data_IF_777846916834
#
_entry.id   IF_777846916834
#
_cell.length_a   1.000
_cell.length_b   1.000
_cell.length_c   1.000
_cell.angle_alpha   90.00
_cell.angle_beta   90.00
_cell.angle_gamma   90.00
#
_symmetry.space_group_name_H-M   'P 1'
#
loop_
_entity.id
_entity.type
_entity.pdbx_description
1 polymer ?
#
# COMPACT_ATOMS: atom_id res chain seq x y z
N UNK A 1 2.99 11.90 32.69
CA UNK A 1 2.22 10.43 32.10
C UNK A 1 1.01 11.15 31.18
N UNK A 2 -0.06 11.83 31.43
CA UNK A 2 -0.70 12.84 30.79
C UNK A 2 -0.43 13.63 29.72
N UNK A 3 0.79 14.33 29.79
CA UNK A 3 0.66 15.80 29.09
C UNK A 3 1.50 14.68 27.54
N UNK A 4 2.10 13.94 28.53
CA UNK A 4 2.80 13.02 26.72
C UNK A 4 1.53 12.14 26.12
N UNK A 5 0.78 11.71 26.74
CA UNK A 5 -0.42 11.09 25.91
C UNK A 5 -1.64 11.77 25.02
N UNK A 6 -1.35 13.05 25.69
CA UNK A 6 -2.36 13.99 25.03
C UNK A 6 -1.69 14.52 24.05
N UNK A 7 -0.18 14.87 24.06
CA UNK A 7 0.91 15.41 23.20
C UNK A 7 0.67 14.14 22.22
N UNK A 8 0.99 13.05 21.86
CA UNK A 8 0.61 11.96 21.15
C UNK A 8 -0.25 11.72 20.32
N UNK A 9 -1.68 12.11 21.46
CA UNK A 9 -2.87 11.88 20.84
C UNK A 9 -3.35 12.93 19.02
N UNK A 10 -2.18 14.56 19.91
CA UNK A 10 -2.78 15.65 19.41
C UNK A 10 -1.71 15.01 17.87
N UNK A 11 -0.58 14.47 17.79
CA UNK A 11 -0.08 14.31 16.96
C UNK A 11 -0.44 13.54 15.77
N UNK A 12 -1.30 12.28 16.24
CA UNK A 12 -1.93 11.16 15.57
C UNK A 12 -3.08 11.99 15.03
N UNK A 13 -4.10 12.57 15.68
CA UNK A 13 -4.93 13.91 15.20
C UNK A 13 -4.62 14.40 13.77
N UNK A 14 -3.89 15.20 13.55
CA UNK A 14 -2.91 16.08 12.80
C UNK A 14 -2.34 15.16 11.75
N UNK A 15 -1.82 13.98 11.73
CA UNK A 15 -1.43 12.92 10.96
C UNK A 15 -2.71 12.70 9.84
N UNK A 16 -3.73 12.16 10.43
CA UNK A 16 -4.25 11.43 10.07
C UNK A 16 -5.23 12.44 9.13
N UNK A 17 -5.30 14.22 10.21
CA UNK A 17 -6.58 15.03 8.92
C UNK A 17 -5.58 15.26 8.43
N UNK A 18 -4.38 15.62 8.39
CA UNK A 18 -3.59 15.77 6.93
C UNK A 18 -3.81 14.80 6.26
N UNK A 19 -3.47 13.68 6.36
CA UNK A 19 -4.24 12.69 5.36
C UNK A 19 -5.36 12.47 4.48
N UNK A 20 -6.49 13.08 4.98
CA UNK A 20 -7.50 13.29 4.61
C UNK A 20 -7.55 14.11 3.66
N UNK A 21 -6.72 15.12 4.11
CA UNK A 21 -7.15 16.86 3.17
C UNK A 21 -5.81 16.65 2.49
N UNK A 22 -4.68 15.92 2.34
CA UNK A 22 -4.26 15.45 1.28
C UNK A 22 -4.22 14.75 0.01
N UNK A 23 -5.30 13.59 0.50
CA UNK A 23 -5.70 12.77 0.00
C UNK A 23 -7.16 13.50 -1.35
N UNK A 24 -7.48 14.43 -0.59
CA UNK A 24 -9.24 14.75 -0.81
C UNK A 24 -8.42 16.25 -2.15
N UNK A 25 -7.25 16.58 -1.82
CA UNK A 25 -7.16 18.05 -2.24
C UNK A 25 -5.57 17.68 -3.40
N UNK A 26 -5.01 17.17 -2.99
CA UNK A 26 -3.38 17.40 -3.44
C UNK A 26 -2.81 18.32 -2.48
N UNK A 27 -1.39 17.76 -2.10
CA UNK A 27 -0.75 18.19 -1.67
C UNK A 27 -0.35 19.54 -2.10
N UNK A 28 -0.27 20.45 -2.95
CA UNK A 28 -0.13 21.52 -3.48
C UNK A 28 -1.72 22.66 -2.93
N UNK A 29 -2.32 21.90 -2.91
CA UNK A 29 -3.51 22.67 -2.70
C UNK A 29 -4.27 22.48 -0.78
N UNK A 30 -3.71 21.68 -0.40
CA UNK A 30 -3.69 21.45 0.90
C UNK A 30 -3.68 22.48 1.79
N UNK A 31 -4.38 23.51 3.06
CA UNK A 31 -3.48 24.10 3.82
C UNK A 31 -3.59 23.91 5.15
N UNK A 32 -2.62 24.49 5.85
CA UNK A 32 -1.85 23.97 7.51
C UNK A 32 -3.43 24.03 8.28
N UNK A 33 -4.52 25.10 7.51
CA UNK A 33 -5.56 26.09 8.47
C UNK A 33 -6.68 25.05 8.23
N UNK A 34 -6.75 24.36 7.13
CA UNK A 34 -7.62 23.36 7.42
C UNK A 34 -7.80 22.11 7.47
N UNK A 35 -6.24 21.54 8.06
CA UNK A 35 -5.91 20.70 8.73
C UNK A 35 -6.51 20.60 10.28
N UNK A 36 -5.73 21.93 11.10
CA UNK A 36 -6.21 22.40 11.91
C UNK A 36 -7.27 22.05 12.62
N UNK A 37 -7.94 22.66 11.73
CA UNK A 37 -9.81 22.52 11.72
C UNK A 37 -10.05 21.51 11.64
N UNK A 38 -9.70 20.12 11.14
CA UNK A 38 -10.38 19.12 10.87
C UNK A 38 -9.57 18.06 12.27
N UNK A 39 -8.56 18.18 12.62
CA UNK A 39 -8.18 17.70 13.86
C UNK A 39 -8.59 18.51 15.13
N UNK A 40 -9.27 19.69 14.72
CA UNK A 40 -9.85 20.30 16.18
C UNK A 40 -8.47 21.04 17.22
N UNK A 41 -7.70 21.41 16.62
CA UNK A 41 -6.63 22.30 17.11
C UNK A 41 -5.89 23.25 16.74
N UNK A 42 -5.42 24.50 17.44
CA UNK A 42 -4.78 25.63 17.23
C UNK A 42 -3.73 25.33 16.06
N UNK A 43 -3.28 26.30 15.30
CA UNK A 43 -2.44 26.49 14.51
C UNK A 43 -0.83 26.84 15.02
N UNK A 44 -0.87 26.84 16.78
CA UNK A 44 0.27 26.84 17.49
C UNK A 44 0.30 25.69 17.61
N UNK A 45 -0.63 24.88 18.39
CA UNK A 45 -0.42 23.11 17.99
C UNK A 45 0.25 22.33 17.58
N UNK A 46 -0.46 22.41 16.13
CA UNK A 46 0.88 21.99 14.46
C UNK A 46 1.78 22.29 14.63
N UNK A 47 2.47 23.50 15.02
CA UNK A 47 3.39 24.18 14.79
C UNK A 47 4.21 23.82 15.83
N UNK A 48 3.85 23.43 16.51
CA UNK A 48 4.67 22.46 18.23
C UNK A 48 5.02 21.00 17.77
N UNK A 49 4.18 20.58 17.07
CA UNK A 49 4.94 19.58 16.29
C UNK A 49 5.52 19.10 14.74
N UNK A 50 5.39 20.29 14.13
CA UNK A 50 5.32 19.82 12.65
C UNK A 50 5.67 21.78 12.32
N UNK A 51 7.09 21.49 11.49
CA UNK A 51 7.56 22.72 11.27
C UNK A 51 7.03 23.65 9.93
N UNK A 52 6.60 22.78 8.88
CA UNK A 52 5.92 23.09 7.73
C UNK A 52 4.99 22.03 7.60
N UNK A 53 4.24 22.47 6.47
CA UNK A 53 3.61 21.29 5.35
C UNK A 53 4.29 19.82 5.07
N UNK A 54 5.29 20.10 4.60
CA UNK A 54 6.43 19.40 3.62
C UNK A 54 6.91 18.30 5.15
N UNK A 55 7.12 19.09 5.83
CA UNK A 55 7.25 17.85 7.39
C UNK A 55 6.27 16.92 7.33
N UNK A 56 5.20 17.86 7.65
CA UNK A 56 3.90 16.66 7.87
C UNK A 56 3.63 15.70 6.73
N UNK A 57 3.71 16.09 5.48
CA UNK A 57 3.53 15.24 4.44
C UNK A 57 4.61 14.16 4.47
N UNK A 58 6.23 14.41 5.08
CA UNK A 58 6.82 13.05 5.25
C UNK A 58 6.58 12.37 6.32
N UNK A 59 5.88 13.31 7.33
CA UNK A 59 5.73 12.13 8.27
C UNK A 59 4.15 11.39 8.02
N UNK A 60 3.64 11.50 7.21
CA UNK A 60 2.31 10.95 6.53
C UNK A 60 3.19 10.08 5.81
N UNK A 61 3.91 10.21 4.99
CA UNK A 61 4.74 8.94 4.58
C UNK A 61 5.18 8.27 4.97
N UNK A 62 6.12 8.09 5.82
CA UNK A 62 6.80 7.35 7.00
C UNK A 62 6.14 6.45 7.59
N UNK A 63 4.42 7.19 7.90
CA UNK A 63 3.58 6.46 8.94
C UNK A 63 3.03 5.55 7.82
N UNK A 64 2.64 5.86 6.52
CA UNK A 64 2.15 5.09 5.29
C UNK A 64 2.79 4.09 5.13
N UNK A 65 4.47 4.07 4.86
CA UNK A 65 5.84 3.06 4.81
C UNK A 65 5.78 2.21 6.12
N UNK A 66 5.01 2.70 7.21
CA UNK A 66 5.10 1.43 7.86
C UNK A 66 4.07 0.93 8.15
N UNK A 67 3.19 0.79 7.62
CA UNK A 67 1.76 0.42 7.18
C UNK A 67 1.87 -0.69 6.17
N UNK A 68 2.23 0.02 5.46
CA UNK A 68 2.69 -0.90 4.20
C UNK A 68 3.96 -2.04 4.19
N UNK A 69 4.95 -1.88 4.82
CA UNK A 69 5.92 -2.80 5.75
C UNK A 69 4.84 -3.75 6.38
N UNK A 70 3.64 -3.23 7.18
CA UNK A 70 3.30 -4.21 8.26
C UNK A 70 2.24 -5.46 7.05
N UNK A 71 1.65 -5.19 6.01
CA UNK A 71 1.33 -5.39 4.90
C UNK A 71 2.02 -7.09 4.18
N UNK A 72 3.17 -6.30 4.25
CA UNK A 72 4.24 -7.01 3.31
C UNK A 72 5.42 -8.03 4.31
N UNK A 73 5.90 -7.60 5.67
CA UNK A 73 6.21 -8.62 6.34
C UNK A 73 5.18 -9.65 6.81
N UNK A 74 4.60 -10.52 5.76
CA UNK A 74 4.27 -11.69 6.06
C UNK A 74 5.18 -12.72 6.06
N UNK A 75 5.72 -13.82 7.13
CA UNK A 75 6.26 -14.72 7.06
C UNK A 75 5.53 -15.93 6.06
N UNK A 76 6.17 -16.37 4.88
CA UNK A 76 5.62 -17.76 4.42
C UNK A 76 5.06 -18.59 4.88
N UNK A 77 3.60 -18.71 4.83
CA UNK A 77 3.74 -20.37 6.15
C UNK A 77 3.86 -21.69 5.37
N UNK A 78 4.10 -22.67 6.13
CA UNK A 78 4.42 -23.30 6.04
C UNK A 78 3.48 -24.48 5.00
N UNK A 79 4.12 -24.93 3.68
CA UNK A 79 3.20 -25.51 2.38
C UNK A 79 2.42 -24.30 1.98
N UNK A 80 2.70 -22.86 1.94
CA UNK A 80 2.00 -22.05 1.21
C UNK A 80 2.68 -21.28 -0.11
N UNK A 81 2.74 -21.38 -1.19
CA UNK A 81 3.78 -20.99 -2.36
C UNK A 81 3.74 -19.35 -2.52
N UNK A 82 5.02 -19.40 -2.91
CA UNK A 82 5.40 -17.44 -2.84
C UNK A 82 4.29 -16.93 -3.86
N UNK A 83 4.39 -17.86 -5.15
CA UNK A 83 2.64 -17.38 -5.94
C UNK A 83 1.50 -16.93 -5.16
N UNK A 84 1.07 -17.72 -4.28
CA UNK A 84 -0.31 -17.77 -3.43
C UNK A 84 0.20 -17.19 -2.05
N UNK A 85 1.32 -16.41 -1.78
CA UNK A 85 1.45 -15.54 -0.96
C UNK A 85 1.54 -14.12 -1.36
N UNK A 86 1.69 -14.01 -2.95
CA UNK A 86 1.48 -12.55 -3.65
C UNK A 86 0.65 -12.90 -3.73
N UNK A 87 -0.56 -13.55 -4.26
CA UNK A 87 -1.85 -13.22 -4.67
C UNK A 87 -2.73 -12.52 -2.93
N UNK A 88 -2.32 -13.25 -2.12
CA UNK A 88 -2.98 -12.71 -0.63
C UNK A 88 -2.66 -11.41 -0.20
N UNK A 89 -1.20 -11.46 -0.74
CA UNK A 89 -0.64 -10.08 -0.15
C UNK A 89 -1.45 -8.50 -0.79
N UNK A 90 -1.33 -9.54 -2.63
CA UNK A 90 -2.41 -7.95 -2.83
C UNK A 90 -3.54 -7.81 -2.61
N UNK A 91 -4.34 -9.03 -1.59
CA UNK A 91 -5.79 -8.89 -1.68
C UNK A 91 -5.56 -7.77 -0.15
N UNK A 92 -4.44 -8.11 0.67
CA UNK A 92 -4.47 -7.37 2.10
C UNK A 92 -4.01 -6.23 1.47
N UNK A 93 -3.22 -5.71 0.60
CA UNK A 93 -3.37 -4.20 0.06
C UNK A 93 -4.19 -3.70 0.02
N UNK A 94 -4.90 -4.34 -1.05
CA UNK A 94 -5.69 -3.88 -1.74
C UNK A 94 -7.47 -3.19 -0.32
N UNK A 95 -7.04 -4.03 0.52
CA UNK A 95 -8.14 -4.04 1.98
C UNK A 95 -7.57 -2.66 2.82
N UNK A 96 -6.01 -2.68 2.99
CA UNK A 96 -5.58 -1.89 3.11
C UNK A 96 -5.48 -0.24 2.64
N UNK A 97 -5.54 -0.38 1.79
CA UNK A 97 -6.03 1.03 0.68
C UNK A 97 -7.40 1.24 0.59
N UNK A 98 -8.18 0.67 0.93
CA UNK A 98 -9.68 1.08 1.04
C UNK A 98 -9.75 1.53 2.82
N UNK A 99 -9.33 0.41 3.28
CA UNK A 99 -9.75 1.18 5.18
C UNK A 99 -8.87 2.25 5.40
N UNK A 100 -7.56 2.50 5.04
CA UNK A 100 -6.57 3.68 5.45
C UNK A 100 -6.32 4.28 4.84
N UNK A 101 -6.23 5.94 5.36
CA UNK A 101 -6.66 6.82 4.42
C UNK A 101 -5.29 7.39 4.67
N UNK A 102 -4.12 6.88 5.61
CA UNK A 102 -2.87 7.50 5.50
C UNK A 102 -1.83 6.93 4.51
N UNK A 103 -2.15 5.20 4.50
CA UNK A 103 -1.72 4.02 3.69
C UNK A 103 -1.89 4.56 1.96
N UNK A 104 -3.26 5.29 1.93
CA UNK A 104 -3.63 5.83 0.22
C UNK A 104 -3.59 6.33 0.36
N UNK A 105 -3.19 7.36 0.92
CA UNK A 105 -2.82 9.06 0.89
C UNK A 105 -1.16 9.25 0.41
N UNK A 106 0.00 8.23 1.18
CA UNK A 106 0.82 8.05 1.46
C UNK A 106 1.41 7.64 -0.24
N UNK A 107 0.96 6.95 -1.20
CA UNK A 107 0.98 6.81 -2.17
C UNK A 107 0.46 7.50 -3.43
N UNK A 108 -0.64 8.29 -3.15
CA UNK A 108 -0.79 9.57 -3.73
C UNK A 108 0.46 10.75 -3.37
N UNK A 109 1.22 10.91 -2.05
CA UNK A 109 2.27 12.30 -2.02
C UNK A 109 3.06 11.47 -3.21
N UNK A 110 3.62 10.17 -3.15
CA UNK A 110 4.89 10.03 -3.50
C UNK A 110 4.68 10.33 -5.33
N UNK A 111 3.31 10.63 -5.83
CA UNK A 111 3.50 10.87 -7.18
C UNK A 111 3.65 12.91 -7.24
N UNK A 112 3.15 13.65 -6.18
CA UNK A 112 3.09 14.91 -5.98
C UNK A 112 4.44 14.91 -5.60
N UNK A 113 5.11 14.37 -4.48
CA UNK A 113 6.40 15.16 -4.51
C UNK A 113 7.73 14.53 -4.70
N UNK A 114 9.05 14.84 -4.69
CA UNK A 114 10.08 14.80 -5.75
C UNK A 114 10.80 13.44 -4.18
N UNK A 115 11.39 12.23 -4.52
CA UNK A 115 11.79 11.36 -3.63
C UNK A 115 13.03 10.93 -4.09
N UNK A 116 14.15 10.42 -3.48
CA UNK A 116 14.99 9.37 -3.86
C UNK A 116 14.50 8.20 -4.50
N UNK A 117 15.45 7.95 -5.92
CA UNK A 117 14.94 6.59 -6.46
C UNK A 117 14.93 5.85 -5.39
N UNK A 118 14.48 4.63 -6.02
CA UNK A 118 14.29 3.35 -4.64
C UNK A 118 13.76 3.68 -3.05
N UNK A 119 13.19 5.22 -2.57
CA UNK A 119 12.85 5.39 -1.26
C UNK A 119 11.27 5.37 -1.43
N UNK A 120 10.82 5.42 -2.42
CA UNK A 120 9.10 5.57 -2.38
C UNK A 120 7.79 4.09 -2.21
N UNK A 121 6.76 4.58 -1.35
CA UNK A 121 6.21 3.20 -0.95
C UNK A 121 6.17 2.17 -2.44
N UNK A 122 5.74 2.84 -3.67
CA UNK A 122 5.58 1.79 -5.22
C UNK A 122 7.20 0.99 -5.43
N UNK A 123 8.38 1.69 -4.78
CA UNK A 123 9.35 1.01 -5.07
C UNK A 123 9.90 0.12 -3.84
N UNK A 124 8.94 0.28 -2.45
CA UNK A 124 9.14 -1.30 -1.54
C UNK A 124 8.36 -2.21 -1.96
N UNK A 125 7.19 -1.58 -2.31
CA UNK A 125 6.02 -2.82 -2.97
C UNK A 125 6.41 -3.91 -4.34
N UNK A 126 7.07 -2.84 -5.12
CA UNK A 126 7.96 -3.42 -6.02
C UNK A 126 9.01 -4.14 -5.59
N UNK A 127 9.64 -3.59 -4.99
CA UNK A 127 11.28 -4.85 -5.00
C UNK A 127 10.56 -6.16 -3.63
N UNK A 128 9.42 -6.35 -3.08
CA UNK A 128 8.94 -6.95 -2.41
C UNK A 128 8.21 -7.99 -3.39
N UNK A 129 7.48 -7.71 -4.41
CA UNK A 129 6.91 -8.39 -5.44
C UNK A 129 7.61 -9.32 -6.08
N UNK A 130 8.88 -8.35 -6.79
CA UNK A 130 10.22 -8.92 -7.44
C UNK A 130 10.97 -9.88 -6.15
N UNK A 131 11.00 -9.97 -5.39
CA UNK A 131 11.78 -10.91 -4.42
C UNK A 131 11.04 -12.28 -4.35
N UNK A 132 9.73 -12.06 -3.79
CA UNK A 132 9.00 -13.22 -3.73
C UNK A 132 8.77 -14.05 -5.20
N UNK A 133 8.48 -13.38 -6.44
CA UNK A 133 8.57 -13.96 -7.44
C UNK A 133 9.92 -14.21 -8.43
N UNK A 134 11.23 -14.32 -7.51
CA UNK A 134 12.43 -14.41 -7.72
C UNK A 134 12.47 -15.89 -6.78
N UNK A 135 12.19 -15.57 -5.69
CA UNK A 135 12.12 -17.36 -4.97
C UNK A 135 10.90 -18.02 -5.62
N UNK A 136 9.72 -17.66 -6.50
CA UNK A 136 8.69 -18.51 -6.82
C UNK A 136 9.37 -19.54 -8.01
N UNK A 137 10.34 -18.49 -9.00
CA UNK A 137 10.58 -18.61 -10.61
C UNK A 137 11.98 -19.98 -9.92
N UNK A 138 12.70 -19.61 -8.80
CA UNK A 138 13.75 -20.31 -8.49
C UNK A 138 13.12 -21.91 -7.84
N UNK A 139 12.18 -21.72 -7.21
CA UNK A 139 11.05 -23.11 -7.05
C UNK A 139 10.28 -23.41 -7.47
N UNK A 140 10.85 -23.37 -8.92
CA UNK A 140 9.60 -23.77 -10.36
C UNK A 140 7.88 -23.94 -10.24
N UNK A 141 7.89 -22.46 -9.52
CA UNK A 141 6.16 -22.31 -9.26
C UNK A 141 5.98 -21.55 -10.52
N UNK A 142 6.69 -20.89 -11.39
CA UNK A 142 6.06 -20.34 -12.54
C UNK A 142 6.25 -20.99 -13.37
N UNK A 143 5.23 -20.54 -14.63
CA UNK A 143 5.31 -21.91 -15.90
C UNK A 143 6.64 -21.56 -16.71
N UNK A 144 6.81 -22.61 -17.31
CA UNK A 144 8.07 -22.87 -18.27
C UNK A 144 8.18 -21.76 -19.08
N UNK A 145 9.06 -20.46 -19.59
CA UNK A 145 8.94 -19.66 -20.30
C UNK A 145 8.59 -18.23 -19.93
N UNK A 146 7.72 -17.97 -18.73
CA UNK A 146 7.28 -17.01 -18.13
C UNK A 146 8.67 -16.71 -17.01
N UNK A 147 9.53 -15.20 -17.51
CA UNK A 147 10.33 -14.68 -16.30
C UNK A 147 9.57 -13.93 -15.26
N UNK A 148 10.31 -13.88 -14.15
CA UNK A 148 9.58 -13.17 -13.03
C UNK A 148 9.62 -11.83 -13.36
N UNK A 149 10.29 -11.46 -14.21
CA UNK A 149 10.20 -9.75 -14.18
C UNK A 149 8.88 -9.43 -14.97
N UNK A 150 8.61 -10.15 -15.58
CA UNK A 150 7.17 -10.39 -16.67
C UNK A 150 6.49 -10.12 -16.02
N UNK A 151 6.14 -11.34 -14.96
CA UNK A 151 5.28 -10.66 -13.68
C UNK A 151 5.02 -9.70 -12.97
N UNK A 152 6.47 -9.23 -12.27
CA UNK A 152 6.45 -8.18 -11.83
C UNK A 152 5.81 -6.76 -12.61
N UNK A 153 6.22 -6.75 -13.78
CA UNK A 153 5.80 -5.97 -14.70
C UNK A 153 3.97 -5.69 -15.08
N UNK A 154 3.41 -6.81 -14.99
CA UNK A 154 2.25 -7.40 -14.80
C UNK A 154 1.43 -6.81 -13.84
N UNK A 155 1.75 -7.40 -11.89
CA UNK A 155 1.59 -6.88 -10.86
C UNK A 155 1.60 -5.51 -10.90
N UNK A 156 2.74 -5.40 -10.92
CA UNK A 156 2.95 -3.05 -10.59
C UNK A 156 1.70 -2.98 -11.34
N UNK A 157 1.70 -2.80 -12.64
CA UNK A 157 0.72 -2.53 -13.19
C UNK A 157 -0.76 -2.30 -13.14
N UNK A 158 -1.07 -3.38 -12.65
CA UNK A 158 -2.01 -3.65 -11.67
C UNK A 158 -2.46 -3.38 -10.72
N UNK A 159 -1.49 -2.99 -9.75
CA UNK A 159 -1.44 -2.78 -7.72
C UNK A 159 -1.70 -1.10 -8.52
N UNK A 160 -1.04 -0.79 -8.98
CA UNK A 160 -1.09 0.79 -9.62
C UNK A 160 -2.42 1.43 -10.13
N UNK A 161 -2.95 0.44 -10.65
CA UNK A 161 -4.48 0.86 -11.40
C UNK A 161 -5.20 0.56 -10.51
N UNK A 162 -5.46 -0.54 -9.44
CA UNK A 162 -5.96 -0.22 -8.20
C UNK A 162 -5.89 0.72 -7.46
N UNK A 163 -4.80 1.30 -6.88
CA UNK A 163 -4.87 2.41 -6.39
C UNK A 163 -5.08 3.53 -6.68
N UNK A 164 -4.75 3.57 -8.41
CA UNK A 164 -5.02 5.18 -9.01
C UNK A 164 -6.83 4.90 -9.01
N UNK A 165 -7.25 4.11 -9.53
CA UNK A 165 -9.16 3.75 -9.80
C UNK A 165 -10.26 3.83 -8.08
N UNK A 166 -9.10 3.08 -7.49
CA UNK A 166 -9.85 2.87 -6.28
C UNK A 166 -9.83 4.12 -5.25
N UNK A 167 -9.24 5.11 -5.73
CA UNK A 167 -8.93 6.40 -4.76
C UNK A 167 -10.55 7.21 -5.48
N UNK A 168 -10.98 7.16 -6.45
CA UNK A 168 -12.04 7.29 -7.04
C UNK A 168 -13.40 6.52 -6.67
N UNK A 169 -13.05 5.47 -6.97
CA UNK A 169 -14.11 4.29 -6.93
C UNK A 169 -13.84 3.18 -6.13
N UNK A 170 -14.05 2.89 -4.79
CA UNK A 170 -13.86 1.87 -4.01
C UNK A 170 -14.32 0.53 -4.52
N UNK A 171 -14.80 0.48 -5.16
CA UNK A 171 -15.12 -0.88 -5.61
C UNK A 171 -13.74 -1.31 -6.53
N UNK A 172 -13.40 -0.66 -6.88
CA UNK A 172 -11.72 -1.39 -7.74
C UNK A 172 -10.87 -2.12 -6.49
N UNK A 173 -10.80 -1.58 -5.65
CA UNK A 173 -10.25 -2.29 -4.19
C UNK A 173 -10.78 -3.58 -3.64
N UNK A 174 -12.04 -3.85 -3.95
CA UNK A 174 -12.69 -5.01 -4.23
C UNK A 174 -12.19 -6.37 -3.81
N UNK A 175 -12.34 -7.48 -2.80
CA UNK A 175 -11.74 -8.54 -2.77
C UNK A 175 -12.53 -9.07 -4.28
N UNK A 176 -13.48 -8.39 -4.68
CA UNK A 176 -14.28 -9.09 -6.14
C UNK A 176 -13.22 -8.59 -7.63
N UNK A 177 -12.68 -7.49 -6.75
CA UNK A 177 -11.98 -7.65 -8.14
C UNK A 177 -10.26 -7.83 -8.53
N UNK A 178 -9.63 -8.16 -7.14
CA UNK A 178 -8.80 -8.27 -6.91
C UNK A 178 -8.77 -9.45 -7.78
N UNK A 179 -9.64 -10.51 -7.23
CA UNK A 179 -10.07 -12.00 -7.61
C UNK A 179 -9.91 -11.96 -9.05
N UNK A 180 -10.61 -11.07 -9.64
CA UNK A 180 -11.19 -11.17 -11.13
C UNK A 180 -9.43 -11.06 -12.12
N UNK A 181 -8.21 -10.15 -11.33
CA UNK A 181 -7.28 -9.98 -11.76
C UNK A 181 -6.30 -11.41 -11.83
N UNK A 182 -6.22 -11.73 -10.63
CA UNK A 182 -5.88 -13.12 -10.37
C UNK A 182 -6.48 -14.69 -11.24
N UNK A 183 -7.78 -14.51 -11.37
CA UNK A 183 -8.18 -15.20 -12.48
C UNK A 183 -7.77 -15.41 -13.81
N UNK A 184 -7.12 -13.98 -13.96
CA UNK A 184 -6.90 -13.84 -14.97
C UNK A 184 -5.16 -13.85 -15.92
N UNK A 185 -4.74 -14.15 -14.45
CA UNK A 185 -3.14 -13.80 -14.16
C UNK A 185 -2.82 -15.12 -13.85
N UNK A 186 -3.48 -16.20 -13.21
CA UNK A 186 -2.41 -17.76 -12.73
C UNK A 186 -2.59 -18.67 -13.82
N UNK A 187 -3.51 -18.64 -14.59
CA UNK A 187 -3.49 -19.49 -16.26
C UNK A 187 -2.11 -19.46 -16.52
N UNK A 188 -1.54 -17.97 -16.57
CA UNK A 188 -0.37 -17.58 -17.72
C UNK A 188 0.73 -17.97 -16.60
N UNK A 189 0.39 -17.83 -15.79
CA UNK A 189 1.46 -17.17 -14.57
C UNK A 189 2.38 -18.32 -13.55
N UNK A 190 1.23 -19.56 -13.38
CA UNK A 190 1.44 -20.16 -12.57
C UNK A 190 1.87 -21.84 -13.33
N UNK A 191 3.06 -22.58 -12.84
CA UNK A 191 3.30 -24.02 -13.49
C UNK A 191 1.90 -24.67 -13.10
N UNK A 192 1.69 -26.23 -14.33
CA UNK A 192 0.46 -26.68 -13.98
C UNK A 192 0.13 -27.25 -13.01
N UNK A 193 1.04 -27.91 -12.22
CA UNK A 193 0.58 -29.12 -10.86
C UNK A 193 0.37 -28.00 -9.53
N UNK A 194 0.95 -26.79 -9.64
CA UNK A 194 0.51 -25.43 -8.79
C UNK A 194 -0.52 -24.94 -8.92
N UNK A 195 -0.79 -24.79 -9.73
CA UNK A 195 -2.39 -24.01 -10.34
C UNK A 195 -3.57 -24.77 -9.66
N UNK A 196 -3.73 -25.69 -9.62
CA UNK A 196 -4.52 -26.83 -9.18
C UNK A 196 -5.02 -26.10 -7.74
N UNK A 197 -3.76 -25.62 -7.33
CA UNK A 197 -3.67 -25.69 -5.33
C UNK A 197 -3.58 -24.20 -5.11
N UNK A 198 -4.15 -23.36 -6.62
CA UNK A 198 -4.28 -21.47 -5.96
C UNK A 198 -5.01 -20.86 -5.71
N UNK A 199 -5.56 -20.03 -4.84
CA UNK A 199 -6.63 -19.79 -4.79
C UNK A 199 -6.92 -17.91 -4.89
N UNK A 200 -7.60 -17.91 -6.57
CA UNK A 200 -7.26 -16.23 -7.33
C UNK A 200 -7.93 -15.03 -5.72
N UNK A 201 -9.08 -15.95 -4.78
CA UNK A 201 -9.56 -15.30 -4.15
C UNK A 201 -8.38 -14.74 -2.59
N UNK A 202 -7.47 -15.45 -2.53
CA UNK A 202 -6.76 -15.28 -1.37
C UNK A 202 -7.38 -16.29 -0.03
N UNK A 203 -6.33 -17.03 0.77
CA UNK A 203 -6.40 -18.10 1.13
C UNK A 203 -6.17 -17.42 2.82
N UNK A 204 -6.11 -16.00 3.11
CA UNK A 204 -5.80 -15.69 4.33
C UNK A 204 -6.86 -15.34 5.10
N UNK A 205 -6.81 -15.35 6.36
CA UNK A 205 -8.11 -15.20 7.28
C UNK A 205 -8.32 -13.97 7.38
N UNK A 206 -9.59 -13.63 7.24
CA UNK A 206 -10.54 -12.32 7.21
C UNK A 206 -10.67 -11.80 8.21
#
# INVERSE_FOLDING_TARGET
>A
MVKQQRAARTREALIRSAAEIFGREGFSRASLTAICARAGVSAGALHFHFESKAALADVVEAEALSRLLAVIRTELPAGVSHVQLLVDTTHRLADALCRDVVLRTGFSLGCELPHPAGTGLRDHWRDWVEQELVQAEAKGELRPGIAAQDVVTTVMAATVGLEVLGAREAHWLSEGTVSRIWRVLLPSVAADPLLAQLDAGGTAPR
#
